data_IF_763896236770
#
_entry.id   IF_763896236770
#
_cell.length_a   1.000
_cell.length_b   1.000
_cell.length_c   1.000
_cell.angle_alpha   90.00
_cell.angle_beta   90.00
_cell.angle_gamma   90.00
#
_symmetry.space_group_name_H-M   'P 1'
#
loop_
_entity.id
_entity.type
_entity.pdbx_description
1 polymer ?
#
# COMPACT_ATOMS: atom_id res chain seq x y z
N UNK A 1 0.70 -12.90 0.14
CA UNK A 1 -1.01 -12.51 -0.80
C UNK A 1 -1.43 -11.48 -0.91
N UNK A 2 -2.40 -11.13 -1.75
CA UNK A 2 -3.20 -10.14 -2.52
C UNK A 2 -4.24 -10.17 -2.57
N UNK A 3 -5.79 -9.24 -2.38
CA UNK A 3 -6.66 -9.22 -2.48
C UNK A 3 -6.84 -8.81 -3.97
N UNK A 4 -7.87 -9.50 -5.09
CA UNK A 4 -7.89 -9.36 -6.11
C UNK A 4 -9.59 -9.14 -6.47
N UNK A 5 -10.05 -8.39 -7.66
CA UNK A 5 -9.11 -7.65 -8.62
C UNK A 5 -7.93 -6.58 -8.11
N UNK A 6 -6.17 -6.31 -8.64
CA UNK A 6 -5.74 -5.62 -8.21
C UNK A 6 -4.80 -5.23 -9.03
N UNK A 7 -4.16 -4.09 -9.06
CA UNK A 7 -3.22 -3.25 -9.71
C UNK A 7 -2.02 -4.62 -10.50
N UNK A 8 -2.37 -4.62 -12.07
CA UNK A 8 -1.57 -5.95 -12.64
C UNK A 8 -0.16 -5.84 -12.16
N UNK A 9 0.66 -4.87 -11.78
CA UNK A 9 2.49 -4.93 -11.71
C UNK A 9 2.79 -5.06 -10.21
N UNK A 10 1.57 -4.85 -9.46
CA UNK A 10 1.48 -5.59 -7.97
C UNK A 10 1.36 -7.03 -7.64
N UNK A 11 0.31 -7.30 -8.87
CA UNK A 11 -0.38 -8.96 -8.07
C UNK A 11 0.68 -9.68 -9.31
N UNK A 12 1.48 -9.21 -10.32
CA UNK A 12 1.77 -10.33 -11.12
C UNK A 12 3.29 -9.74 -11.50
N UNK A 13 3.48 -8.92 -11.96
CA UNK A 13 5.25 -8.14 -12.55
C UNK A 13 5.92 -8.31 -11.48
N UNK A 14 6.02 -7.73 -10.31
CA UNK A 14 6.83 -7.30 -9.05
C UNK A 14 7.25 -8.96 -8.64
N UNK A 15 5.81 -9.80 -8.15
CA UNK A 15 6.09 -10.77 -7.52
C UNK A 15 6.77 -12.00 -8.51
N UNK A 16 6.84 -11.99 -10.09
CA UNK A 16 7.30 -12.27 -10.80
C UNK A 16 8.64 -12.25 -10.96
N UNK A 17 9.32 -10.93 -10.69
CA UNK A 17 10.28 -10.21 -10.99
C UNK A 17 11.64 -10.75 -9.98
N UNK A 18 10.96 -10.85 -8.79
CA UNK A 18 11.17 -11.24 -7.41
C UNK A 18 11.04 -12.77 -6.98
N UNK A 19 10.50 -13.83 -8.19
CA UNK A 19 10.50 -15.14 -8.07
C UNK A 19 9.64 -16.02 -7.23
N UNK A 20 8.97 -14.69 -6.56
CA UNK A 20 8.27 -15.38 -5.22
C UNK A 20 6.52 -15.52 -5.65
N UNK A 21 6.06 -16.81 -5.00
CA UNK A 21 4.89 -17.06 -5.10
C UNK A 21 3.73 -15.78 -4.64
N UNK A 22 2.52 -15.76 -5.09
CA UNK A 22 1.90 -15.12 -5.00
C UNK A 22 0.37 -15.77 -4.89
N UNK A 23 -0.10 -15.87 -3.10
CA UNK A 23 -1.75 -16.09 -2.83
C UNK A 23 -2.90 -15.19 -3.62
N UNK A 24 -3.61 -15.61 -4.56
CA UNK A 24 -4.69 -14.62 -4.80
C UNK A 24 -5.72 -14.50 -4.08
N UNK A 25 -6.22 -13.78 -3.43
CA UNK A 25 -7.73 -13.95 -2.88
C UNK A 25 -8.82 -13.04 -3.49
N UNK A 26 -9.89 -13.61 -4.01
CA UNK A 26 -10.98 -12.36 -4.29
C UNK A 26 -11.33 -11.65 -3.60
N UNK A 27 -11.32 -10.34 -3.75
CA UNK A 27 -12.58 -9.77 -2.65
C UNK A 27 -13.88 -10.29 -2.99
N UNK A 28 -14.92 -10.09 -1.89
CA UNK A 28 -16.11 -10.57 -1.94
C UNK A 28 -16.14 -8.82 -2.75
N UNK A 29 -18.13 -8.89 -3.72
CA UNK A 29 -18.49 -7.96 -4.28
C UNK A 29 -20.00 -8.25 -3.72
N UNK A 30 -20.74 -7.16 -3.08
CA UNK A 30 -22.34 -7.35 -2.69
C UNK A 30 -22.60 -6.00 -3.00
N UNK A 31 -23.28 -5.48 -3.78
CA UNK A 31 -24.10 -4.69 -4.02
C UNK A 31 -23.24 -3.45 -4.70
N UNK A 32 -22.45 -3.68 -5.42
CA UNK A 32 -21.50 -2.90 -5.90
C UNK A 32 -20.36 -3.03 -5.20
N UNK A 33 -20.33 -3.27 -3.90
CA UNK A 33 -19.22 -2.80 -2.72
C UNK A 33 -18.12 -3.77 -2.94
N UNK A 34 -17.15 -3.69 -2.95
CA UNK A 34 -16.00 -4.73 -2.79
C UNK A 34 -15.41 -4.48 -1.34
N UNK A 35 -15.20 -5.91 -0.70
CA UNK A 35 -14.44 -6.11 0.78
C UNK A 35 -13.70 -7.04 0.87
N UNK A 36 -12.82 -7.12 2.01
CA UNK A 36 -12.22 -8.17 1.98
C UNK A 36 -12.94 -9.73 2.61
N UNK A 37 -12.54 -10.48 1.67
CA UNK A 37 -13.05 -12.29 2.16
C UNK A 37 -11.92 -12.69 3.30
N UNK A 38 -12.39 -12.49 4.45
CA UNK A 38 -11.22 -13.17 5.85
C UNK A 38 -11.35 -14.38 5.94
N UNK A 39 -12.73 -15.08 5.67
CA UNK A 39 -13.18 -16.52 5.41
C UNK A 39 -12.24 -17.53 4.29
N UNK A 40 -12.26 -16.96 3.20
CA UNK A 40 -11.48 -17.41 1.98
C UNK A 40 -9.55 -16.64 2.11
N UNK A 41 -9.74 -15.44 2.99
CA UNK A 41 -8.19 -15.16 3.22
C UNK A 41 -7.32 -16.46 4.79
N UNK A 42 -8.33 -16.83 5.50
CA UNK A 42 -7.80 -18.32 6.53
C UNK A 42 -7.87 -18.96 6.14
N UNK A 43 -8.47 -19.55 5.00
CA UNK A 43 -8.37 -20.93 4.19
C UNK A 43 -7.17 -21.14 3.32
N UNK A 44 -6.29 -19.58 2.67
CA UNK A 44 -5.72 -19.72 1.95
C UNK A 44 -4.53 -19.48 2.44
N UNK A 45 -4.82 -19.12 3.85
CA UNK A 45 -3.32 -18.41 4.24
C UNK A 45 -1.97 -20.26 4.33
N UNK A 46 -0.76 -19.88 4.56
CA UNK A 46 0.27 -21.28 4.76
C UNK A 46 0.93 -20.33 5.76
N UNK A 47 2.01 -21.41 5.97
CA UNK A 47 3.09 -20.96 7.38
C UNK A 47 3.98 -19.86 6.21
N UNK A 48 4.37 -20.06 4.65
CA UNK A 48 4.88 -19.48 3.62
C UNK A 48 4.48 -18.20 3.48
N UNK A 49 3.18 -17.76 3.85
CA UNK A 49 2.64 -16.30 3.40
C UNK A 49 3.28 -15.38 4.81
N UNK A 50 4.43 -15.20 4.04
CA UNK A 50 5.34 -13.26 4.75
C UNK A 50 5.00 -12.14 4.76
N UNK A 51 3.98 -12.03 3.62
CA UNK A 51 3.61 -10.86 3.31
C UNK A 51 2.37 -10.34 2.52
N UNK A 52 1.75 -9.73 3.18
CA UNK A 52 0.12 -9.10 2.19
C UNK A 52 0.37 -7.44 1.80
N UNK A 53 0.11 -7.96 0.71
CA UNK A 53 -0.05 -6.11 -0.09
C UNK A 53 -1.23 -5.56 -0.02
N UNK A 54 -1.52 -4.97 0.31
CA UNK A 54 -2.75 -3.79 0.59
C UNK A 54 -2.39 -2.57 -0.29
N UNK A 55 -3.34 -2.42 -1.54
CA UNK A 55 -3.27 -1.37 -1.90
C UNK A 55 -4.70 -0.54 -1.26
N UNK A 56 -4.64 0.90 -1.16
CA UNK A 56 -5.27 1.47 -0.61
C UNK A 56 -5.10 3.30 -0.55
N UNK A 57 -6.18 3.67 -1.43
CA UNK A 57 -7.16 3.28 -2.39
C UNK A 57 -6.99 2.02 -3.08
N UNK A 58 -8.06 0.80 -2.99
CA UNK A 58 -7.75 -0.09 -3.98
C UNK A 58 -7.55 -0.02 -5.18
N UNK A 59 -6.90 0.18 -6.29
CA UNK A 59 -6.89 0.31 -7.91
C UNK A 59 -7.22 -1.51 -8.04
N UNK A 60 -7.78 -1.73 -9.06
CA UNK A 60 -8.75 -0.57 -10.00
C UNK A 60 -10.21 -0.32 -9.68
N UNK A 61 -10.48 -1.02 -8.22
CA UNK A 61 -11.89 -0.80 -7.83
C UNK A 61 -12.33 0.68 -7.51
N UNK A 62 -11.51 1.19 -7.12
CA UNK A 62 -12.18 2.57 -6.68
C UNK A 62 -12.22 2.39 -5.02
N UNK A 63 -12.06 1.66 -4.21
CA UNK A 63 -12.79 1.32 -2.77
C UNK A 63 -12.00 1.83 -1.82
N UNK A 64 -12.00 3.14 -0.88
CA UNK A 64 -11.31 3.20 -0.10
C UNK A 64 -11.69 2.30 1.22
N UNK A 65 -10.45 1.24 2.07
CA UNK A 65 -10.94 0.55 3.35
C UNK A 65 -11.53 1.31 4.55
N UNK A 66 -12.45 1.17 5.12
CA UNK A 66 -12.85 1.74 6.29
C UNK A 66 -11.98 1.48 7.44
N UNK A 67 -11.57 2.03 8.58
CA UNK A 67 -10.83 2.10 10.05
C UNK A 67 -11.04 0.46 10.61
N UNK A 68 -12.59 -0.39 10.12
CA UNK A 68 -12.66 -1.08 10.98
C UNK A 68 -11.79 -2.19 9.97
N UNK A 69 -12.46 -2.28 8.66
CA UNK A 69 -11.58 -3.56 7.68
C UNK A 69 -10.23 -3.45 7.65
N UNK A 70 -9.60 -2.23 7.91
CA UNK A 70 -8.16 -2.38 8.49
C UNK A 70 -7.90 -2.85 9.65
N UNK A 71 -8.58 -2.43 10.40
CA UNK A 71 -8.41 -3.43 11.82
C UNK A 71 -8.48 -4.66 12.10
N UNK A 72 -9.79 -5.30 10.97
CA UNK A 72 -9.44 -6.45 10.91
C UNK A 72 -8.33 -7.42 10.13
N UNK A 73 -7.79 -6.80 8.91
CA UNK A 73 -6.78 -7.36 8.09
C UNK A 73 -5.72 -6.96 9.07
N UNK A 74 -5.33 -6.23 10.01
CA UNK A 74 -4.11 -6.34 10.92
C UNK A 74 -4.24 -6.95 11.80
N UNK A 75 -5.43 -7.17 12.43
CA UNK A 75 -5.59 -8.66 13.56
C UNK A 75 -5.55 -9.74 12.49
N UNK A 76 -5.79 -9.85 10.88
CA UNK A 76 -4.95 -11.31 10.40
C UNK A 76 -3.70 -11.24 10.30
N UNK A 77 -3.17 -10.28 10.20
CA UNK A 77 -1.73 -10.19 9.77
C UNK A 77 -0.99 -10.36 11.42
N UNK A 78 -1.50 -9.94 12.03
CA UNK A 78 -0.93 -9.80 13.48
C UNK A 78 -1.12 -12.01 13.88
N UNK A 79 -2.30 -12.60 13.37
CA UNK A 79 -2.33 -13.63 13.79
C UNK A 79 -1.72 -15.01 13.16
N UNK A 80 -1.19 -14.59 11.85
CA UNK A 80 0.01 -14.84 10.62
C UNK A 80 0.99 -14.16 11.03
N UNK A 81 1.95 -13.72 11.60
CA UNK A 81 3.01 -13.05 11.90
C UNK A 81 3.16 -12.59 10.50
N UNK A 82 2.55 -12.18 9.55
CA UNK A 82 2.41 -11.63 8.42
C UNK A 82 2.67 -9.91 8.33
N UNK A 83 3.39 -9.13 7.53
CA UNK A 83 4.11 -7.99 6.98
C UNK A 83 3.03 -7.37 6.08
N UNK A 84 2.50 -6.11 6.26
CA UNK A 84 1.70 -5.49 5.49
C UNK A 84 2.11 -3.92 4.68
N UNK A 85 2.43 -4.55 3.07
CA UNK A 85 2.89 -4.00 3.09
C UNK A 85 2.07 -2.46 2.44
N UNK A 86 1.63 -1.97 2.63
CA UNK A 86 0.55 -0.70 2.43
C UNK A 86 0.85 0.22 1.06
N UNK A 87 0.00 0.44 -0.38
CA UNK A 87 0.93 1.01 -1.53
C UNK A 87 -0.78 1.71 -1.39
N UNK A 88 -0.10 3.20 -0.77
CA UNK A 88 -1.14 4.22 -0.21
C UNK A 88 -1.27 5.47 -1.12
N UNK A 89 -0.50 5.36 -2.69
CA UNK A 89 -0.58 6.57 -3.66
C UNK A 89 -1.47 7.07 -4.25
N UNK A 90 -2.71 6.07 -4.01
CA UNK A 90 -3.70 7.23 -4.15
C UNK A 90 -4.77 7.76 -2.92
N UNK A 91 -3.80 7.94 -1.72
CA UNK A 91 -4.33 8.30 -0.64
C UNK A 91 -5.13 9.66 -0.61
N UNK A 92 -4.77 10.84 -1.55
CA UNK A 92 -4.77 11.94 -1.51
C UNK A 92 -5.92 12.12 -2.27
N UNK A 93 -6.34 11.37 -3.14
CA UNK A 93 -7.62 11.68 -4.41
C UNK A 93 -8.83 10.52 -3.67
N UNK A 94 -9.21 10.97 -2.30
CA UNK A 94 -10.47 10.70 -2.26
C UNK A 94 -11.76 11.67 -2.56
N UNK A 95 -12.73 11.12 -3.43
CA UNK A 95 -13.75 12.04 -3.85
C UNK A 95 -14.32 11.50 -2.67
N UNK A 96 -15.21 10.47 -2.19
CA UNK A 96 -15.84 10.27 -1.00
C UNK A 96 -15.53 9.22 -0.22
N UNK A 97 -15.88 9.74 1.61
CA UNK A 97 -15.48 9.35 2.36
C UNK A 97 -13.91 9.72 3.03
N UNK A 98 -13.11 9.15 3.73
CA UNK A 98 -11.85 9.34 4.56
C UNK A 98 -11.12 8.30 4.23
N UNK A 99 -9.51 8.79 3.97
CA UNK A 99 -8.50 7.61 4.18
C UNK A 99 -7.97 7.69 5.38
N UNK A 100 -7.66 6.34 5.79
CA UNK A 100 -7.09 5.99 7.46
C UNK A 100 -6.03 5.82 7.17
N UNK A 101 -4.34 6.33 6.90
CA UNK A 101 -3.45 5.48 6.66
C UNK A 101 -2.77 4.74 7.62
N UNK A 102 -2.58 3.25 6.86
CA UNK A 102 -2.05 2.08 7.91
C UNK A 102 -1.24 2.40 9.01
N UNK A 103 -0.87 3.42 9.12
CA UNK A 103 0.41 3.36 10.03
C UNK A 103 -0.34 4.07 11.20
N UNK A 104 -1.86 5.02 11.31
CA UNK A 104 -2.02 5.74 12.27
C UNK A 104 -3.13 4.96 12.78
N UNK A 105 -3.55 3.54 12.52
CA UNK A 105 -4.60 2.61 12.65
C UNK A 105 -4.59 2.19 14.32
N UNK A 106 -3.87 1.46 14.60
CA UNK A 106 -3.14 1.56 15.85
C UNK A 106 -1.70 0.62 16.19
N UNK A 107 -1.32 0.25 17.22
CA UNK A 107 -0.16 -0.25 17.66
C UNK A 107 0.60 -1.80 16.89
N UNK A 108 -0.50 -2.61 16.71
CA UNK A 108 -0.36 -3.66 15.94
C UNK A 108 0.01 -3.90 14.41
N UNK A 109 -0.80 -2.45 14.06
CA UNK A 109 -0.27 -2.10 12.56
C UNK A 109 0.98 -1.70 12.66
N UNK A 110 1.27 -0.54 13.14
CA UNK A 110 2.40 0.12 13.06
C UNK A 110 3.84 -1.00 13.48
N UNK A 111 3.67 -2.11 13.97
CA UNK A 111 4.59 -3.08 14.09
C UNK A 111 4.51 -3.78 12.68
N UNK A 112 3.57 -4.13 11.96
CA UNK A 112 3.86 -4.68 10.88
C UNK A 112 3.71 -4.03 9.69
N UNK A 113 3.26 -2.84 9.78
CA UNK A 113 3.56 -1.84 7.92
C UNK A 113 4.78 -1.43 7.97
N UNK A 114 4.82 -1.61 6.35
CA UNK A 114 6.28 -0.79 5.55
C UNK A 114 4.73 0.24 4.61
N UNK A 115 4.38 1.58 4.73
CA UNK A 115 3.75 2.06 3.69
C UNK A 115 4.70 2.73 2.90
N UNK A 116 4.21 2.81 2.04
CA UNK A 116 4.65 3.39 0.43
C UNK A 116 3.89 4.36 -0.13
N UNK A 117 4.54 5.66 -0.45
CA UNK A 117 3.53 6.90 -0.73
C UNK A 117 4.23 7.20 -1.65
N UNK A 118 4.11 8.80 -2.90
CA UNK A 118 4.79 8.93 -3.76
C UNK A 118 3.51 10.39 -4.48
N UNK A 119 4.18 11.27 -4.50
CA UNK A 119 2.98 12.29 -5.40
C UNK A 119 2.61 12.28 -6.31
N UNK A 120 3.22 11.61 -7.29
CA UNK A 120 3.05 10.91 -8.58
C UNK A 120 2.13 10.96 -9.49
N UNK A 121 1.34 10.70 -8.38
CA UNK A 121 -0.71 9.82 -8.90
C UNK A 121 -1.05 11.41 -8.86
N UNK A 122 -1.07 11.84 -7.49
CA UNK A 122 -1.95 12.97 -7.06
C UNK A 122 -1.50 14.17 -8.01
N UNK A 123 -0.43 14.75 -8.14
CA UNK A 123 -0.09 15.27 -9.02
C UNK A 123 0.51 15.65 -10.11
N UNK A 124 0.11 14.34 -10.83
CA UNK A 124 0.49 13.92 -12.06
C UNK A 124 1.22 14.36 -13.02
N UNK A 125 2.43 13.72 -11.81
CA UNK A 125 4.22 13.51 -12.20
C UNK A 125 5.02 12.52 -12.02
N UNK A 126 4.11 11.31 -13.13
CA UNK A 126 4.76 10.11 -12.61
C UNK A 126 6.08 9.81 -13.29
N UNK A 127 6.82 10.66 -14.43
CA UNK A 127 7.92 11.32 -15.20
C UNK A 127 8.89 11.61 -14.46
N UNK A 128 8.57 11.88 -12.86
CA UNK A 128 9.95 12.53 -12.23
C UNK A 128 9.65 11.54 -11.22
N UNK A 129 10.40 10.40 -11.05
CA UNK A 129 10.11 9.04 -10.15
C UNK A 129 10.73 8.75 -8.90
N UNK A 130 9.77 9.35 -7.83
CA UNK A 130 9.99 9.26 -6.48
C UNK A 130 9.02 8.41 -5.76
N UNK A 131 9.20 8.09 -4.51
CA UNK A 131 8.68 7.08 -3.86
C UNK A 131 9.14 7.08 -2.48
N UNK A 132 8.57 7.66 -1.45
CA UNK A 132 9.23 7.00 -0.25
C UNK A 132 8.39 5.91 0.45
N UNK A 133 8.92 5.21 1.89
CA UNK A 133 8.54 4.36 2.78
C UNK A 133 8.10 5.20 3.94
N UNK A 134 7.40 4.36 4.54
CA UNK A 134 7.18 4.88 6.31
C UNK A 134 7.27 3.62 6.75
N UNK A 135 8.13 3.45 8.05
CA UNK A 135 8.10 2.01 8.49
C UNK A 135 8.35 2.19 9.88
N UNK A 136 7.26 2.12 11.00
CA UNK A 136 7.53 2.66 12.91
C UNK A 136 8.46 1.79 13.10
N UNK A 137 8.23 0.33 13.04
CA UNK A 137 8.94 -0.89 13.51
C UNK A 137 10.73 -0.17 13.12
N UNK A 138 11.52 -0.49 14.09
CA UNK A 138 13.35 -0.30 13.76
C UNK A 138 13.43 -1.56 13.06
N UNK A 139 12.79 -2.69 13.48
CA UNK A 139 13.50 -4.04 12.89
C UNK A 139 13.30 -4.33 11.67
N UNK A 140 11.77 -4.05 11.16
CA UNK A 140 11.16 -4.10 10.13
C UNK A 140 11.81 -2.61 8.71
N UNK A 141 12.16 -1.73 9.26
CA UNK A 141 13.44 -0.92 8.58
C UNK A 141 14.50 -0.85 8.57
N UNK A 142 15.00 -1.86 9.52
CA UNK A 142 17.01 -1.87 8.91
C UNK A 142 16.32 -3.19 7.74
N UNK A 143 15.96 -3.93 8.02
CA UNK A 143 15.93 -5.30 6.73
C UNK A 143 15.65 -4.61 5.60
N UNK A 144 14.72 -3.65 5.66
CA UNK A 144 14.00 -2.52 4.42
C UNK A 144 15.32 -2.08 3.66
N UNK A 145 15.71 -1.35 4.70
CA UNK A 145 17.31 -0.50 4.57
C UNK A 145 18.38 -1.55 3.86
N UNK A 146 18.46 -2.51 4.29
CA UNK A 146 19.76 -3.18 3.98
C UNK A 146 19.53 -4.21 2.49
N UNK A 147 17.85 -4.16 2.17
CA UNK A 147 17.20 -4.40 0.61
C UNK A 147 17.84 -3.33 0.23
N UNK A 148 17.19 -2.19 -0.10
CA UNK A 148 17.27 -0.72 -0.67
C UNK A 148 18.18 -0.37 -1.14
N UNK A 149 19.53 -0.83 0.07
CA UNK A 149 20.67 -0.22 -0.31
C UNK A 149 21.62 -0.78 -1.14
N UNK A 150 20.89 -2.24 -1.86
CA UNK A 150 21.51 -2.97 -3.25
C UNK A 150 20.61 -2.35 -4.63
N UNK A 151 19.90 -2.07 -4.08
CA UNK A 151 18.87 -1.56 -5.97
C UNK A 151 19.76 -0.30 -6.29
N UNK A 152 20.45 0.37 -5.88
CA UNK A 152 21.38 1.34 -6.59
C UNK A 152 19.77 2.51 -7.29
N UNK A 153 18.94 2.18 -6.99
CA UNK A 153 18.42 3.42 -7.80
C UNK A 153 19.07 4.49 -7.77
N UNK A 154 19.14 5.78 -9.06
CA UNK A 154 19.56 6.58 -9.03
C UNK A 154 18.57 7.33 -8.67
N UNK A 155 18.97 8.41 -7.90
CA UNK A 155 17.87 9.33 -6.93
C UNK A 155 17.99 10.57 -7.99
N UNK A 156 17.16 10.81 -8.61
CA UNK A 156 17.18 12.32 -9.53
C UNK A 156 16.60 13.55 -8.62
N UNK A 157 17.42 14.77 -8.51
CA UNK A 157 17.64 15.86 -7.55
C UNK A 157 15.85 16.70 -7.84
N UNK A 158 15.47 16.65 -9.52
CA UNK A 158 14.48 17.35 -9.82
C UNK A 158 12.97 16.55 -9.51
N UNK A 159 13.57 15.06 -9.10
CA UNK A 159 12.32 14.37 -8.58
C UNK A 159 11.95 14.65 -7.18
N UNK A 160 12.87 15.20 -6.28
CA UNK A 160 12.84 15.24 -4.99
C UNK A 160 12.43 16.85 -4.70
N UNK A 161 13.15 17.93 -5.64
CA UNK A 161 12.19 18.97 -6.18
C UNK A 161 10.83 19.30 -6.29
N UNK A 162 10.42 18.14 -7.23
CA UNK A 162 8.85 18.20 -7.41
C UNK A 162 7.97 17.39 -6.15
N UNK A 163 8.92 16.85 -5.49
CA UNK A 163 8.03 16.04 -4.42
C UNK A 163 8.17 16.95 -3.17
N UNK A 164 8.87 17.53 -2.92
CA UNK A 164 9.03 18.77 -2.00
C UNK A 164 7.81 19.67 -2.57
N UNK A 165 8.28 20.26 -3.86
CA UNK A 165 6.79 21.26 -4.33
C UNK A 165 5.49 21.30 -4.09
N UNK A 166 4.91 19.62 -4.78
CA UNK A 166 4.05 18.73 -4.93
C UNK A 166 3.33 19.14 -2.91
N UNK A 167 4.02 18.28 -2.18
CA UNK A 167 3.68 18.79 -0.78
C UNK A 167 3.50 19.79 0.21
N UNK A 168 4.31 20.99 -0.48
CA UNK A 168 4.48 22.21 0.64
C UNK A 168 3.65 23.00 -0.74
N UNK A 169 3.01 23.12 -1.96
CA UNK A 169 2.73 23.85 -2.28
C UNK A 169 1.38 23.87 -3.37
N UNK A 170 1.05 22.20 -3.43
CA UNK A 170 0.02 21.35 -4.82
C UNK A 170 -1.44 21.61 -4.50
N UNK A 171 -1.70 22.00 -2.57
CA UNK A 171 -2.79 21.55 -2.18
C UNK A 171 -3.69 22.60 -2.63
N UNK A 172 -3.21 23.69 -3.01
CA UNK A 172 -4.29 24.92 -4.03
C UNK A 172 -5.19 23.41 -5.08
N UNK A 173 -4.06 23.46 -6.02
CA UNK A 173 -4.30 22.31 -7.35
C UNK A 173 -5.11 21.35 -6.83
N UNK A 174 -4.64 20.53 -5.95
CA UNK A 174 -5.19 19.41 -5.31
C UNK A 174 -7.01 19.30 -5.23
N UNK A 175 -7.17 20.88 -4.36
CA UNK A 175 -8.43 20.90 -4.19
C UNK A 175 -9.28 21.21 -5.51
N UNK A 176 -8.63 21.45 -6.78
CA UNK A 176 -9.56 21.97 -7.87
C UNK A 176 -9.48 20.68 -8.34
N UNK A 177 -8.83 19.75 -8.24
CA UNK A 177 -9.12 18.10 -9.10
C UNK A 177 -10.02 17.50 -8.95
N UNK A 178 -10.30 17.51 -7.05
CA UNK A 178 -11.29 16.73 -6.30
C UNK A 178 -12.68 17.30 -6.59
#
# INVERSE_FOLDING_TARGET
>A
MVATPMYPHINQKLPQEAGKPVIRVPLKQENGLYTFDFEAMEKAVTQDVTTFVLCNPHNPVGRVFTGKELEELFAFAARHDIVVVADEIHSDLILEGEHIPAITLNEAARQRVILHHSASKTYNIPGLPVAFAIIPNEKLRHKYEEVAATMHAPFDTLSFVALEAAFTKGEEWRQELL
#
